data_IF_438026923734
#
_entry.id   IF_438026923734
#
_cell.length_a   1.000
_cell.length_b   1.000
_cell.length_c   1.000
_cell.angle_alpha   90.00
_cell.angle_beta   90.00
_cell.angle_gamma   90.00
#
_symmetry.space_group_name_H-M   'P 1'
#
loop_
_entity.id
_entity.type
_entity.pdbx_description
1 polymer ?
#
# COMPACT_ATOMS: atom_id res chain seq x y z
N UNK A 1 16.17 8.05 -9.42
CA UNK A 1 14.92 7.91 -9.50
C UNK A 1 13.82 6.66 -9.90
N UNK A 2 13.96 5.41 -8.73
CA UNK A 2 13.47 4.25 -9.63
C UNK A 2 11.77 4.70 -9.44
N UNK A 3 11.46 4.74 -11.03
CA UNK A 3 9.69 4.75 -11.12
C UNK A 3 9.39 3.35 -10.64
N UNK A 4 8.82 3.12 -9.41
CA UNK A 4 8.50 2.02 -8.95
C UNK A 4 6.78 2.11 -9.31
N UNK A 5 6.43 0.88 -10.53
CA UNK A 5 4.97 0.46 -10.62
C UNK A 5 4.25 0.14 -9.46
N UNK A 6 2.88 0.83 -9.62
CA UNK A 6 2.14 0.25 -8.26
C UNK A 6 2.06 -1.26 -7.85
N UNK A 7 2.55 -2.23 -9.10
CA UNK A 7 2.67 -3.73 -8.37
C UNK A 7 3.72 -4.10 -7.59
N UNK A 8 5.03 -3.15 -8.07
CA UNK A 8 6.07 -3.08 -7.06
C UNK A 8 5.89 -3.15 -6.13
N UNK A 9 5.23 -1.58 -6.05
CA UNK A 9 5.10 -1.06 -4.27
C UNK A 9 3.92 -2.11 -3.71
N UNK A 10 2.87 -2.36 -4.45
CA UNK A 10 2.11 -3.53 -3.36
C UNK A 10 2.76 -4.98 -3.31
N UNK A 11 3.34 -5.39 -3.98
CA UNK A 11 4.57 -6.38 -4.06
C UNK A 11 3.44 -7.54 -4.33
N UNK A 12 3.55 -9.15 -3.51
CA UNK A 12 2.63 -10.05 -3.45
C UNK A 12 1.83 -10.12 -1.84
N UNK A 13 1.73 -9.17 -1.25
CA UNK A 13 0.70 -9.13 0.26
C UNK A 13 -0.58 -9.01 -0.44
N UNK A 14 -1.21 -8.40 0.88
CA UNK A 14 -2.58 -7.91 0.98
C UNK A 14 -2.76 -6.82 0.07
N UNK A 15 -2.03 -6.18 -0.39
CA UNK A 15 -2.42 -4.65 -1.47
C UNK A 15 -2.20 -5.34 -2.70
N UNK A 16 -1.69 -6.14 -3.33
CA UNK A 16 -1.83 -7.25 -4.34
C UNK A 16 -3.46 -7.30 -4.68
N UNK A 17 -4.02 -7.76 -3.35
CA UNK A 17 -5.65 -8.49 -3.82
C UNK A 17 -6.22 -7.07 -4.42
N UNK A 18 -6.17 -5.46 -3.36
CA UNK A 18 -6.33 -4.55 -3.44
C UNK A 18 -6.73 -3.88 -5.05
N UNK A 19 -4.98 -4.15 -5.29
CA UNK A 19 -4.50 -3.48 -6.24
C UNK A 19 -5.30 -3.81 -7.46
N UNK A 20 -6.45 -4.50 -7.65
CA UNK A 20 -7.17 -5.00 -8.77
C UNK A 20 -8.30 -3.70 -8.68
N UNK A 21 -8.53 -3.16 -8.28
CA UNK A 21 -9.84 -2.34 -7.31
C UNK A 21 -9.60 -0.98 -7.05
N UNK A 22 -8.10 -1.01 -6.93
CA UNK A 22 -7.16 0.77 -7.14
C UNK A 22 -7.68 0.81 -8.60
N UNK A 23 -7.19 -0.24 -9.45
CA UNK A 23 -6.73 0.25 -10.61
C UNK A 23 -7.90 0.61 -11.26
N UNK A 24 -9.11 -0.43 -10.66
CA UNK A 24 -10.38 0.04 -11.25
C UNK A 24 -11.13 1.33 -10.88
N UNK A 25 -11.00 2.12 -9.71
CA UNK A 25 -11.49 3.41 -9.06
C UNK A 25 -10.17 4.57 -9.93
N UNK A 26 -9.34 4.07 -10.75
CA UNK A 26 -8.27 4.76 -11.09
C UNK A 26 -6.80 5.59 -10.40
N UNK A 27 -6.55 4.29 -9.48
CA UNK A 27 -5.63 4.62 -8.36
C UNK A 27 -4.12 3.78 -9.30
N UNK A 28 -3.85 4.17 -10.21
CA UNK A 28 -2.91 4.04 -10.92
C UNK A 28 -1.42 3.98 -10.37
N UNK A 29 -1.28 5.07 -10.12
CA UNK A 29 0.17 5.54 -9.29
C UNK A 29 0.72 5.55 -8.36
N UNK A 30 1.83 5.66 -7.74
CA UNK A 30 2.48 5.62 -6.39
C UNK A 30 2.32 6.89 -5.67
N UNK A 31 2.48 7.91 -6.32
CA UNK A 31 2.29 9.22 -6.06
C UNK A 31 0.78 9.42 -5.69
N UNK A 32 -0.58 8.94 -6.31
CA UNK A 32 -1.85 9.14 -6.08
C UNK A 32 -2.12 8.12 -4.85
N UNK A 33 -1.61 7.10 -4.69
CA UNK A 33 -1.54 6.22 -3.89
C UNK A 33 -1.43 6.96 -2.64
N UNK A 34 0.00 8.27 -2.49
CA UNK A 34 0.35 8.11 -1.60
C UNK A 34 -0.67 9.45 -0.58
N UNK A 35 -1.27 10.33 -1.83
CA UNK A 35 -2.30 11.20 -1.52
C UNK A 35 -3.71 10.56 -1.19
N UNK A 36 -3.91 9.66 -1.14
CA UNK A 36 -5.06 8.80 -0.70
C UNK A 36 -5.51 9.15 0.49
N UNK A 37 -6.64 9.62 0.81
CA UNK A 37 -7.18 10.38 2.16
C UNK A 37 -7.95 8.97 2.70
N UNK A 38 -7.70 8.62 4.36
CA UNK A 38 -8.71 8.30 5.25
C UNK A 38 -10.32 8.01 4.29
N UNK A 39 -10.86 8.95 4.16
CA UNK A 39 -12.28 9.06 3.47
C UNK A 39 -12.14 8.14 1.98
N UNK A 40 -11.27 8.57 1.18
CA UNK A 40 -10.90 7.82 -0.16
C UNK A 40 -10.77 6.47 -0.16
N UNK A 41 -10.01 5.88 0.94
CA UNK A 41 -9.79 4.63 1.45
C UNK A 41 -11.32 3.51 2.08
N UNK A 42 -11.63 4.36 2.34
CA UNK A 42 -13.02 4.18 2.88
C UNK A 42 -14.08 3.94 1.90
N UNK A 43 -14.13 5.25 0.74
CA UNK A 43 -15.02 4.80 -0.39
C UNK A 43 -14.95 3.84 -1.27
N UNK A 44 -13.45 3.13 -1.09
CA UNK A 44 -13.26 1.53 -1.81
C UNK A 44 -13.29 0.49 -0.97
N UNK A 45 -13.69 0.63 0.15
CA UNK A 45 -14.06 -0.22 1.06
C UNK A 45 -13.02 -1.02 1.44
N UNK A 46 -11.69 -0.19 1.88
CA UNK A 46 -10.68 -1.56 2.32
C UNK A 46 -10.54 -1.36 3.33
N UNK A 47 -10.22 -2.59 3.66
CA UNK A 47 -10.23 -3.08 5.12
C UNK A 47 -9.10 -2.40 6.24
N UNK A 48 -9.28 -2.48 7.17
CA UNK A 48 -8.31 -2.12 8.14
C UNK A 48 -6.89 -2.33 7.76
N UNK A 49 -6.53 -3.72 7.60
CA UNK A 49 -5.34 -4.35 7.41
C UNK A 49 -4.79 -3.86 5.93
N UNK A 50 -5.46 -3.39 4.91
CA UNK A 50 -5.20 -2.61 4.03
C UNK A 50 -4.94 -1.33 4.12
N UNK A 51 -5.41 -0.73 4.57
CA UNK A 51 -5.30 0.80 4.99
C UNK A 51 -4.22 0.57 5.71
N UNK A 52 -3.25 -0.23 6.79
CA UNK A 52 -2.26 -0.25 7.40
C UNK A 52 -0.89 -0.96 6.66
N UNK A 53 -0.98 -1.51 5.75
CA UNK A 53 -0.29 -1.60 4.37
C UNK A 53 0.39 -0.83 3.62
N UNK A 54 -0.91 -0.27 2.81
CA UNK A 54 -0.77 1.10 1.94
C UNK A 54 0.26 2.45 2.70
N UNK A 55 -0.23 2.29 4.00
CA UNK A 55 0.58 3.13 5.01
C UNK A 55 2.23 2.83 5.24
N UNK A 56 2.15 2.00 5.74
CA UNK A 56 3.58 1.37 5.85
C UNK A 56 3.87 1.28 4.61
N UNK A 57 3.59 0.84 3.45
CA UNK A 57 4.40 1.19 1.79
C UNK A 57 4.74 2.53 1.47
N UNK A 58 3.67 3.12 2.02
CA UNK A 58 4.10 4.96 1.40
C UNK A 58 4.93 5.46 2.56
N UNK A 59 4.79 5.01 3.59
CA UNK A 59 6.10 5.30 4.62
C UNK A 59 7.59 4.93 4.30
N UNK A 60 7.76 3.29 4.19
CA UNK A 60 8.54 2.86 3.59
C UNK A 60 8.98 3.23 1.99
N UNK A 61 8.60 3.68 1.17
CA UNK A 61 8.78 4.61 0.09
C UNK A 61 8.90 5.79 0.11
N UNK A 62 8.68 6.85 1.30
CA UNK A 62 9.41 7.70 1.61
C UNK A 62 10.97 7.69 2.09
N UNK A 63 11.24 6.30 2.69
CA UNK A 63 12.53 6.51 3.31
C UNK A 63 13.32 5.80 1.97
N UNK A 64 13.00 5.27 1.25
CA UNK A 64 13.42 4.42 0.19
C UNK A 64 13.97 2.66 0.63
N UNK A 65 13.18 2.35 1.79
CA UNK A 65 13.18 1.49 2.59
C UNK A 65 12.45 0.12 2.11
N UNK A 66 11.66 0.26 0.65
CA UNK A 66 10.90 -0.76 0.22
C UNK A 66 11.31 -2.05 0.23
N UNK A 67 12.53 -2.40 -0.25
CA UNK A 67 13.05 -3.49 0.54
C UNK A 67 12.91 -4.37 1.07
N UNK A 68 12.34 -3.57 2.46
CA UNK A 68 11.83 -4.29 3.32
C UNK A 68 9.96 -4.68 3.29
N UNK A 69 9.75 -3.73 2.35
CA UNK A 69 8.03 -3.94 2.22
C UNK A 69 7.70 -5.59 2.54
N UNK A 70 7.98 -5.91 1.55
CA UNK A 70 7.97 -7.90 1.50
C UNK A 70 7.96 -8.60 2.52
N UNK A 71 9.09 -8.29 3.47
CA UNK A 71 9.35 -8.85 4.78
C UNK A 71 8.36 -8.49 5.82
N UNK A 72 7.81 -7.13 5.39
CA UNK A 72 7.13 -6.80 6.44
C UNK A 72 5.84 -7.55 6.42
N UNK A 73 5.27 -7.58 4.77
CA UNK A 73 3.92 -7.98 4.86
C UNK A 73 4.20 -9.36 5.01
N UNK A 74 5.16 -10.48 5.34
CA UNK A 74 5.15 -11.57 4.93
C UNK A 74 5.54 -11.95 6.10
N UNK A 75 6.08 -11.13 7.28
CA UNK A 75 5.93 -11.26 9.04
C UNK A 75 4.24 -11.49 9.14
N UNK A 76 3.63 -11.34 8.63
CA UNK A 76 2.02 -11.47 9.55
C UNK A 76 1.44 -10.46 10.56
N UNK A 77 2.77 -9.93 10.73
CA UNK A 77 2.74 -8.38 11.78
C UNK A 77 2.10 -7.08 11.28
N UNK A 78 1.49 -6.95 10.79
CA UNK A 78 0.26 -5.43 11.33
C UNK A 78 0.52 -5.37 12.60
N UNK A 79 1.60 -4.45 12.81
CA UNK A 79 1.93 -3.93 13.47
C UNK A 79 0.82 -4.16 14.78
N UNK A 80 1.04 -4.65 15.89
CA UNK A 80 -0.31 -4.45 17.31
C UNK A 80 0.14 -3.02 17.52
N UNK A 81 -1.14 -2.06 17.38
CA UNK A 81 -1.21 -0.85 17.69
C UNK A 81 -0.80 -0.43 18.81
N UNK A 82 0.75 0.71 18.82
CA UNK A 82 1.29 1.08 20.20
C UNK A 82 0.28 2.60 20.44
#
# INVERSE_FOLDING_TARGET
MSSFSIEDFAGNGVLKELLQKLLEDGWDDVPTLKIMSAEDMDAINMTQRQKDALEIRSYLHDRALMQYGDKLEALGNVCPSF
#
